data_IF_284792144795
#
_entry.id   IF_284792144795
#
_cell.length_a   1.000
_cell.length_b   1.000
_cell.length_c   1.000
_cell.angle_alpha   90.00
_cell.angle_beta   90.00
_cell.angle_gamma   90.00
#
_symmetry.space_group_name_H-M   'P 1'
#
loop_
_entity.id
_entity.type
_entity.pdbx_description
1 polymer ?
#
# COMPACT_ATOMS: atom_id res chain seq x y z
N UNK A 1 1.27 -7.26 8.29
CA UNK A 1 1.22 -5.37 8.37
C UNK A 1 2.95 -5.50 7.74
N UNK A 2 2.54 -4.64 6.47
CA UNK A 2 3.60 -3.88 5.74
C UNK A 2 4.55 -2.78 6.16
N UNK A 3 5.80 -2.78 7.02
CA UNK A 3 6.45 -1.89 7.77
C UNK A 3 5.88 -0.34 7.09
N UNK A 4 5.26 0.08 5.72
CA UNK A 4 5.47 1.44 5.14
C UNK A 4 3.60 1.33 5.53
N UNK A 5 2.94 0.70 6.07
CA UNK A 5 1.40 1.15 6.32
C UNK A 5 1.76 1.42 7.53
N UNK A 6 2.20 1.31 8.63
CA UNK A 6 2.05 2.02 10.12
C UNK A 6 3.19 2.92 10.01
N UNK A 7 4.26 3.48 9.01
CA UNK A 7 5.30 4.39 8.91
C UNK A 7 4.20 5.78 8.30
N UNK A 8 3.25 5.20 7.29
CA UNK A 8 2.35 6.39 6.66
C UNK A 8 1.28 6.61 7.79
N UNK A 9 0.47 5.78 8.55
CA UNK A 9 -0.26 6.09 9.15
C UNK A 9 0.50 7.32 10.96
N UNK A 10 1.59 6.75 10.80
CA UNK A 10 2.70 7.53 11.60
C UNK A 10 2.79 8.75 11.20
N UNK A 11 3.34 9.21 10.42
CA UNK A 11 3.47 10.41 9.55
C UNK A 11 2.32 11.54 9.09
N UNK A 12 1.09 10.76 8.95
CA UNK A 12 0.04 11.54 8.76
C UNK A 12 -0.54 11.92 9.95
N UNK A 13 -0.51 11.15 11.19
CA UNK A 13 -0.70 11.59 12.13
C UNK A 13 0.07 12.54 13.08
N UNK A 14 1.29 12.63 12.35
CA UNK A 14 2.19 13.85 13.24
C UNK A 14 2.11 15.11 12.22
N UNK A 15 1.82 15.08 10.80
CA UNK A 15 1.79 15.93 9.81
C UNK A 15 0.18 16.67 9.59
N UNK A 16 -0.53 15.76 10.27
CA UNK A 16 -2.00 16.07 9.51
C UNK A 16 -3.00 16.24 8.00
N UNK A 17 -2.10 14.97 7.88
CA UNK A 17 -2.55 14.40 6.26
C UNK A 17 -1.44 13.72 5.50
N UNK A 18 -1.46 13.11 4.37
CA UNK A 18 -0.90 11.88 3.60
C UNK A 18 -0.19 12.60 3.13
N UNK A 19 -0.27 14.12 2.55
CA UNK A 19 0.29 14.96 1.26
C UNK A 19 1.73 14.83 1.36
N UNK A 20 2.80 14.77 2.21
CA UNK A 20 4.17 14.65 2.70
C UNK A 20 4.77 13.33 3.27
N UNK A 21 3.96 12.25 2.86
CA UNK A 21 4.07 11.10 3.38
C UNK A 21 4.91 9.94 2.08
N UNK A 22 5.49 10.79 1.83
CA UNK A 22 6.59 9.90 0.82
C UNK A 22 7.53 8.94 1.06
N UNK A 23 7.87 8.02 0.20
CA UNK A 23 9.04 7.10 0.41
C UNK A 23 10.73 7.67 0.97
N UNK A 24 10.64 7.21 2.03
CA UNK A 24 12.36 8.26 2.57
C UNK A 24 12.27 8.87 2.99
N UNK A 25 11.05 9.91 3.31
CA UNK A 25 10.90 11.25 4.23
C UNK A 25 9.82 10.95 5.38
N UNK A 26 9.96 11.88 6.23
CA UNK A 26 8.82 11.82 7.50
C UNK A 26 8.82 10.18 8.42
N UNK A 27 9.90 9.87 8.55
CA UNK A 27 10.00 8.50 9.14
C UNK A 27 9.91 7.35 8.27
N UNK A 28 8.93 7.38 6.80
CA UNK A 28 8.86 6.28 5.85
C UNK A 28 10.21 6.13 5.27
N UNK A 29 10.20 4.20 5.99
CA UNK A 29 11.64 4.24 4.74
C UNK A 29 11.74 3.22 3.41
N UNK A 30 12.61 3.55 2.85
CA UNK A 30 12.92 3.25 1.59
C UNK A 30 11.94 2.18 0.73
N UNK A 31 11.49 2.35 -0.14
CA UNK A 31 10.66 0.97 -0.54
C UNK A 31 12.12 -0.45 -0.68
N UNK A 32 11.47 -1.22 -0.49
CA UNK A 32 12.69 -2.55 -0.62
C UNK A 32 12.11 -3.39 -1.72
N UNK A 33 12.30 -4.01 -2.20
CA UNK A 33 12.03 -5.00 -3.48
C UNK A 33 12.51 -6.43 -3.00
N UNK A 34 11.77 -7.44 -3.00
CA UNK A 34 12.49 -8.54 -2.88
C UNK A 34 12.25 -9.50 -4.13
N UNK A 35 12.58 -10.63 -4.13
CA UNK A 35 12.26 -12.22 -5.02
C UNK A 35 10.83 -11.82 -5.73
N UNK A 36 10.00 -11.90 -5.07
CA UNK A 36 8.55 -11.81 -6.07
C UNK A 36 7.99 -9.83 -6.18
N UNK A 37 8.63 -9.37 -5.43
CA UNK A 37 8.08 -7.74 -5.56
C UNK A 37 9.13 -6.90 -6.51
N UNK A 38 9.16 -6.62 -7.20
CA UNK A 38 9.98 -5.94 -8.12
C UNK A 38 10.23 -4.61 -8.08
N UNK A 39 9.25 -4.04 -7.66
CA UNK A 39 8.74 -2.42 -7.42
C UNK A 39 7.91 -2.30 -6.13
N UNK A 40 8.21 -1.02 -5.43
CA UNK A 40 7.84 -0.72 -4.44
C UNK A 40 7.93 0.87 -4.01
N UNK A 41 6.46 1.61 -3.92
CA UNK A 41 6.78 3.20 -3.46
C UNK A 41 5.59 3.47 -3.54
N UNK A 42 6.19 4.76 -2.44
CA UNK A 42 5.27 5.38 -1.53
C UNK A 42 5.25 6.54 -1.71
N UNK A 43 3.75 7.07 -2.13
CA UNK A 43 3.86 8.76 -3.05
C UNK A 43 2.73 9.33 -2.10
N UNK A 44 2.47 9.97 -1.48
CA UNK A 44 1.38 10.73 -0.98
C UNK A 44 0.95 9.70 0.44
N UNK A 45 1.17 8.99 0.96
CA UNK A 45 0.61 7.57 1.78
C UNK A 45 0.07 6.67 0.86
N UNK A 46 -0.33 6.57 -0.26
CA UNK A 46 -0.45 5.68 -1.61
C UNK A 46 0.86 4.72 -1.85
N UNK A 47 0.59 3.45 -1.10
CA UNK A 47 2.14 2.48 -1.26
C UNK A 47 1.30 1.56 -2.47
N UNK A 48 1.99 1.36 -3.73
CA UNK A 48 2.04 0.62 -4.78
C UNK A 48 2.92 -0.32 -5.00
N UNK A 49 2.65 -1.81 -5.42
CA UNK A 49 3.35 -2.86 -5.26
C UNK A 49 3.34 -3.30 -6.78
N UNK A 50 4.91 -3.51 -7.35
CA UNK A 50 4.52 -4.24 -8.50
C UNK A 50 5.26 -5.47 -8.71
N UNK A 51 4.60 -6.49 -8.66
CA UNK A 51 4.65 -8.38 -8.40
C UNK A 51 5.69 -8.70 -9.94
N UNK A 52 6.58 -9.73 -9.30
CA UNK A 52 7.62 -10.08 -10.05
C UNK A 52 7.22 -11.79 -10.20
N UNK A 53 8.32 -12.56 -11.32
CA UNK A 53 8.11 -14.24 -11.10
C UNK A 53 6.77 -14.75 -11.38
N UNK A 54 6.34 -15.52 -10.68
CA UNK A 54 4.54 -15.99 -10.35
C UNK A 54 4.15 -14.82 -9.71
N UNK A 55 4.14 -13.55 -9.37
CA UNK A 55 3.33 -12.56 -9.28
C UNK A 55 3.55 -11.48 -10.78
N UNK A 56 3.98 -11.86 -11.49
CA UNK A 56 4.01 -10.68 -12.41
C UNK A 56 2.53 -10.74 -13.29
N UNK A 57 3.06 -9.05 -13.47
CA UNK A 57 1.57 -8.90 -13.63
C UNK A 57 0.50 -7.95 -12.72
N UNK A 58 1.17 -8.52 -11.57
CA UNK A 58 0.05 -8.56 -10.47
C UNK A 58 0.42 -6.81 -9.88
N UNK A 59 0.00 -5.84 -9.74
CA UNK A 59 -0.29 -4.53 -9.05
C UNK A 59 -1.16 -4.48 -7.93
N UNK A 60 -0.50 -4.38 -7.05
CA UNK A 60 -1.71 -3.70 -5.92
C UNK A 60 -0.91 -2.66 -5.44
N UNK A 61 -2.26 -1.67 -5.08
CA UNK A 61 -2.43 0.01 -5.16
C UNK A 61 -2.69 -0.26 -3.53
N UNK A 62 -2.27 0.52 -2.68
CA UNK A 62 -3.55 0.90 -1.26
C UNK A 62 -3.33 2.09 -0.80
N UNK A 63 -4.55 2.48 -0.77
CA UNK A 63 -4.50 4.06 -0.73
C UNK A 63 -5.51 4.12 1.36
N UNK A 64 -5.08 5.49 1.68
CA UNK A 64 -4.97 5.50 3.02
C UNK A 64 -6.30 6.16 2.91
N UNK A 65 -7.37 5.85 3.75
CA UNK A 65 -8.66 7.04 3.90
C UNK A 65 -8.29 8.19 4.96
N UNK A 66 -7.94 9.00 5.08
CA UNK A 66 -7.58 10.08 6.00
C UNK A 66 -8.94 10.85 6.15
N UNK A 67 -8.85 11.08 7.36
CA UNK A 67 -10.01 12.00 7.91
C UNK A 67 -9.73 13.15 8.97
N UNK A 68 -9.63 14.39 8.58
CA UNK A 68 -9.21 15.30 9.42
C UNK A 68 -9.21 14.81 11.44
N UNK A 69 -10.80 14.51 11.93
CA UNK A 69 -10.64 14.16 13.08
C UNK A 69 -10.46 13.19 13.36
N UNK A 70 -10.13 12.14 12.63
CA UNK A 70 -9.94 10.39 13.19
C UNK A 70 -8.74 10.15 12.65
N UNK A 71 -7.80 10.76 11.98
CA UNK A 71 -6.42 10.23 11.13
C UNK A 71 -6.93 9.00 10.43
N UNK A 72 -6.42 8.19 9.81
CA UNK A 72 -6.46 6.88 8.66
C UNK A 72 -7.47 6.07 9.40
N UNK A 73 -8.76 6.45 8.83
CA UNK A 73 -9.34 4.89 9.15
C UNK A 73 -9.61 4.23 8.48
N UNK A 74 -9.30 4.13 7.60
CA UNK A 74 -9.01 2.81 6.67
C UNK A 74 -8.01 2.69 5.67
N UNK A 75 -7.46 1.71 4.92
CA UNK A 75 -7.14 1.48 3.65
C UNK A 75 -7.93 0.87 2.25
N UNK A 76 -8.43 1.36 1.18
CA UNK A 76 -8.49 0.81 0.09
C UNK A 76 -7.29 0.41 -0.41
N UNK A 77 -7.77 -1.22 -0.94
CA UNK A 77 -6.48 -2.10 -1.71
C UNK A 77 -7.65 -2.14 -2.93
N UNK A 78 -6.89 -1.99 -3.92
CA UNK A 78 -6.95 -2.58 -5.24
C UNK A 78 -5.81 -3.40 -5.68
N UNK A 79 -6.23 -4.78 -5.70
CA UNK A 79 -5.68 -5.52 -6.74
C UNK A 79 -6.02 -5.86 -8.42
N UNK A 80 -5.08 -5.33 -9.32
CA UNK A 80 -4.77 -5.65 -10.65
C UNK A 80 -4.18 -6.29 -11.29
N UNK A 81 -4.39 -6.99 -12.08
CA UNK A 81 -3.88 -7.74 -13.07
C UNK A 81 -4.66 -8.24 -14.33
N UNK A 82 -4.14 -7.75 -15.81
CA UNK A 82 -4.51 -7.87 -17.00
C UNK A 82 -5.36 -9.06 -17.39
N UNK A 83 -4.72 -10.47 -16.53
CA UNK A 83 -5.20 -11.71 -17.68
C UNK A 83 -5.34 -12.76 -16.36
N UNK A 84 -5.42 -13.05 -14.85
CA UNK A 84 -5.22 -13.85 -14.48
C UNK A 84 -6.00 -14.09 -13.25
N UNK A 85 -7.38 -14.27 -13.45
CA UNK A 85 -8.63 -13.89 -12.26
C UNK A 85 -8.37 -14.65 -10.66
N UNK A 86 -7.56 -15.90 -10.93
CA UNK A 86 -6.90 -17.04 -9.91
C UNK A 86 -5.89 -15.98 -8.96
N UNK A 87 -4.76 -15.12 -9.55
CA UNK A 87 -4.04 -14.37 -8.79
C UNK A 87 -4.45 -13.61 -8.22
N UNK A 88 -5.87 -12.64 -9.17
CA UNK A 88 -6.21 -11.79 -8.52
C UNK A 88 -7.35 -12.30 -7.32
N UNK A 89 -8.14 -13.41 -7.38
CA UNK A 89 -8.84 -13.28 -6.41
C UNK A 89 -7.70 -13.90 -4.97
N UNK A 90 -6.42 -14.51 -5.16
CA UNK A 90 -5.65 -14.80 -4.06
C UNK A 90 -5.13 -13.79 -3.72
N UNK A 91 -4.55 -12.62 -3.94
CA UNK A 91 -4.34 -11.11 -3.80
C UNK A 91 -5.48 -10.24 -2.82
N UNK A 92 -6.79 -10.90 -3.60
CA UNK A 92 -8.10 -10.33 -2.98
C UNK A 92 -7.79 -10.97 -1.79
N UNK A 93 -8.12 -12.36 -1.49
CA UNK A 93 -8.04 -12.88 0.07
C UNK A 93 -7.01 -13.01 0.84
N UNK A 94 -6.16 -12.68 0.31
CA UNK A 94 -4.97 -11.96 1.66
C UNK A 94 -5.00 -10.67 1.81
N UNK A 95 -5.20 -9.77 0.81
CA UNK A 95 -5.55 -9.06 1.38
C UNK A 95 -6.87 -8.51 1.77
N UNK A 96 -7.91 -9.27 2.14
CA UNK A 96 -9.81 -9.44 2.10
C UNK A 96 -9.48 -8.17 3.50
N UNK A 97 -11.03 -7.61 3.45
CA UNK A 97 -11.13 -5.98 3.37
C UNK A 97 -12.15 -6.42 5.14
N UNK A 98 -11.27 -5.59 5.37
CA UNK A 98 -11.77 -5.27 7.07
C UNK A 98 -12.55 -4.06 6.27
N UNK A 99 -13.80 -4.00 5.84
CA UNK A 99 -14.56 -3.58 5.43
C UNK A 99 -15.57 -3.77 6.50
N UNK A 100 -15.42 -2.26 8.17
CA UNK A 100 -16.69 -2.71 8.73
C UNK A 100 -17.33 -0.80 8.31
#
# INVERSE_FOLDING_TARGET
MSPNRTAVELCALEHGGTSTCDAGVNGIPSPVITRYVSGMSVEKGVITLTGQESLNGLNVIMTPAWDNANGITGWTRNCNIQSDSTLQQACEDVFRFDAN
#
